data_IF_669105776270
#
_entry.id   IF_669105776270
#
_cell.length_a   1.000
_cell.length_b   1.000
_cell.length_c   1.000
_cell.angle_alpha   90.00
_cell.angle_beta   90.00
_cell.angle_gamma   90.00
#
_symmetry.space_group_name_H-M   'P 1'
#
loop_
_entity.id
_entity.type
_entity.pdbx_description
1 polymer ?
#
# COMPACT_ATOMS: atom_id res chain seq x y z
N UNK A 1 -3.32 12.34 14.17
CA UNK A 1 -3.89 11.01 14.62
C UNK A 1 -5.19 11.63 13.98
N UNK A 2 -5.47 12.65 13.61
CA UNK A 2 -7.10 12.40 13.62
C UNK A 2 -7.92 12.42 11.90
N UNK A 3 -6.16 12.65 10.86
CA UNK A 3 -6.52 12.60 9.61
C UNK A 3 -6.82 11.77 8.77
N UNK A 4 -5.85 10.49 9.44
CA UNK A 4 -6.29 9.13 8.60
C UNK A 4 -7.30 8.36 9.32
N UNK A 5 -7.95 8.46 10.41
CA UNK A 5 -9.24 7.74 11.00
C UNK A 5 -10.27 8.44 10.70
N UNK A 6 -10.23 9.83 10.25
CA UNK A 6 -11.41 10.74 9.61
C UNK A 6 -11.72 10.33 7.87
N UNK A 7 -10.26 10.01 7.67
CA UNK A 7 -10.12 9.90 6.20
C UNK A 7 -10.72 8.31 6.26
N UNK A 8 -10.50 7.46 7.16
CA UNK A 8 -10.60 5.94 6.54
C UNK A 8 -12.29 5.84 7.29
N UNK A 9 -12.67 6.85 7.79
CA UNK A 9 -14.23 6.74 8.27
C UNK A 9 -15.39 6.87 7.20
N UNK A 10 -14.76 8.00 6.88
CA UNK A 10 -15.57 8.80 5.50
C UNK A 10 -15.65 7.83 4.25
N UNK A 11 -14.84 6.97 4.10
CA UNK A 11 -14.71 5.94 3.29
C UNK A 11 -15.64 4.70 4.04
N UNK A 12 -15.65 4.46 4.85
CA UNK A 12 -16.53 3.19 4.95
C UNK A 12 -17.87 3.88 4.74
N UNK A 13 -18.12 5.04 5.43
CA UNK A 13 -19.28 5.40 5.53
C UNK A 13 -20.12 5.44 3.82
N UNK A 14 -19.40 5.44 2.92
CA UNK A 14 -19.80 5.25 1.70
C UNK A 14 -19.11 4.57 0.66
N UNK A 15 -20.19 3.07 0.71
CA UNK A 15 -19.45 1.60 -0.60
C UNK A 15 -19.53 2.30 -1.82
N UNK A 16 -20.13 3.23 -2.51
CA UNK A 16 -19.98 3.35 -3.94
C UNK A 16 -18.69 3.88 -4.23
N UNK A 17 -18.15 4.74 -3.27
CA UNK A 17 -16.23 4.99 -4.01
C UNK A 17 -15.50 3.45 -3.95
N UNK A 18 -15.25 2.77 -2.85
CA UNK A 18 -15.45 1.67 -3.06
C UNK A 18 -15.49 0.49 -3.84
N UNK A 19 -16.90 0.52 -4.35
CA UNK A 19 -17.13 -0.47 -5.39
C UNK A 19 -16.66 0.34 -6.70
N UNK A 20 -16.58 1.41 -6.77
CA UNK A 20 -15.93 2.09 -8.28
C UNK A 20 -14.57 1.45 -8.10
N UNK A 21 -13.61 2.07 -7.44
CA UNK A 21 -12.29 1.24 -7.20
C UNK A 21 -12.28 -0.17 -7.73
N UNK A 22 -12.87 -1.12 -6.59
CA UNK A 22 -12.82 -2.32 -6.78
C UNK A 22 -13.00 -2.56 -8.09
N UNK A 23 -13.91 -2.38 -8.77
CA UNK A 23 -14.22 -2.40 -10.38
C UNK A 23 -13.53 -2.36 -11.46
N UNK A 24 -12.39 -1.14 -11.10
CA UNK A 24 -11.35 -0.74 -11.91
C UNK A 24 -10.22 -1.91 -11.67
N UNK A 25 -10.33 -1.62 -10.30
CA UNK A 25 -8.49 -3.06 -9.70
C UNK A 25 -9.16 -3.89 -9.97
N UNK A 26 -9.98 -4.49 -10.63
CA UNK A 26 -10.56 -6.56 -10.53
C UNK A 26 -10.59 -6.49 -9.24
N UNK A 27 -10.34 -6.48 -8.57
CA UNK A 27 -10.46 -6.45 -6.98
C UNK A 27 -11.70 -7.14 -6.57
N UNK A 28 -12.03 -8.04 -5.40
CA UNK A 28 -13.31 -9.01 -5.43
C UNK A 28 -13.79 -7.91 -4.61
N UNK A 29 -15.50 -7.87 -4.84
CA UNK A 29 -16.41 -7.08 -4.06
C UNK A 29 -16.31 -6.99 -2.40
N UNK A 30 -16.24 -5.59 -1.66
CA UNK A 30 -16.07 -5.79 -0.98
C UNK A 30 -14.88 -6.19 0.12
N UNK A 31 -13.69 -6.25 -1.09
CA UNK A 31 -12.37 -6.07 -0.29
C UNK A 31 -11.49 -4.84 -0.34
N UNK A 32 -11.64 -4.86 1.15
CA UNK A 32 -11.03 -3.29 1.54
C UNK A 32 -9.24 -2.94 1.03
N UNK A 33 -8.97 -2.34 0.17
CA UNK A 33 -8.08 -2.31 -0.01
C UNK A 33 -7.45 -0.65 -0.75
N UNK A 34 -6.09 -0.68 -1.26
CA UNK A 34 -5.91 0.35 -2.22
C UNK A 34 -5.96 0.85 -3.45
N UNK A 35 -5.08 1.54 -4.23
CA UNK A 35 -5.22 1.36 -5.71
C UNK A 35 -4.35 0.74 -6.51
N UNK A 36 -3.58 -0.44 -6.00
CA UNK A 36 -3.27 -1.75 -6.27
C UNK A 36 -3.42 -2.42 -6.68
N UNK A 37 -4.13 -2.96 -8.48
CA UNK A 37 -4.62 -4.00 -8.96
C UNK A 37 -4.92 -5.18 -8.70
N UNK A 38 -5.75 -6.00 -8.79
CA UNK A 38 -5.85 -7.70 -8.62
C UNK A 38 -4.62 -8.39 -9.03
N UNK A 39 -3.83 -8.02 -10.92
CA UNK A 39 -3.05 -8.51 -11.18
C UNK A 39 -2.05 -8.52 -10.34
N UNK A 40 -1.47 -7.40 -9.48
CA UNK A 40 -0.43 -7.65 -8.62
C UNK A 40 -0.49 -8.47 -7.59
N UNK A 41 -1.52 -9.27 -7.08
CA UNK A 41 -1.23 -10.00 -6.10
C UNK A 41 -0.31 -11.38 -6.23
N UNK A 42 -0.63 -11.71 -7.41
CA UNK A 42 0.23 -12.94 -7.61
C UNK A 42 1.77 -12.92 -7.89
N UNK A 43 2.12 -11.15 -8.20
CA UNK A 43 3.53 -10.54 -8.21
C UNK A 43 4.20 -10.55 -7.04
N UNK A 44 3.30 -10.04 -6.30
CA UNK A 44 3.67 -9.76 -4.83
C UNK A 44 3.92 -10.91 -3.89
N UNK A 45 2.83 -11.61 -4.12
CA UNK A 45 3.30 -13.60 -3.67
C UNK A 45 4.14 -13.77 -3.97
N UNK A 46 4.98 -13.82 -5.30
CA UNK A 46 5.63 -14.62 -5.79
C UNK A 46 6.87 -13.93 -5.08
N UNK A 47 7.36 -12.56 -5.37
CA UNK A 47 8.34 -11.50 -4.79
C UNK A 47 8.60 -12.01 -3.20
N UNK A 48 7.53 -12.28 -2.19
CA UNK A 48 7.79 -12.39 -1.11
C UNK A 48 7.98 -13.59 -1.01
N UNK A 49 7.87 -14.43 -1.52
CA UNK A 49 8.61 -16.22 -1.42
C UNK A 49 8.29 -16.59 -0.31
N UNK A 50 6.63 -16.74 0.46
CA UNK A 50 6.50 -16.62 2.14
C UNK A 50 6.24 -18.23 1.66
N UNK A 51 6.44 -18.92 2.71
CA UNK A 51 5.63 -20.63 3.04
C UNK A 51 5.25 -20.86 4.22
N UNK A 52 4.30 -20.94 4.09
CA UNK A 52 3.25 -21.94 5.54
C UNK A 52 3.99 -22.32 7.03
N UNK A 53 3.26 -20.70 7.68
CA UNK A 53 4.04 -20.44 8.90
C UNK A 53 5.14 -19.33 9.19
N UNK A 54 5.57 -18.77 7.61
CA UNK A 54 6.01 -17.98 7.90
C UNK A 54 5.16 -16.33 8.71
N UNK A 55 5.80 -15.65 8.86
CA UNK A 55 5.47 -14.06 9.05
C UNK A 55 5.27 -12.72 8.07
N UNK A 56 4.27 -12.48 7.64
CA UNK A 56 4.46 -11.63 7.20
C UNK A 56 4.08 -9.91 7.83
N UNK A 57 5.01 -9.17 7.54
CA UNK A 57 4.45 -7.65 8.03
C UNK A 57 4.14 -7.12 6.96
N UNK A 58 2.74 -6.52 7.04
CA UNK A 58 2.14 -5.58 5.87
C UNK A 58 2.42 -4.13 7.01
N UNK A 59 3.43 -3.47 6.36
CA UNK A 59 3.59 -2.05 7.36
C UNK A 59 2.93 -0.94 6.21
N UNK A 60 2.33 -0.05 7.25
CA UNK A 60 1.36 0.51 6.64
C UNK A 60 -0.11 0.22 5.99
N UNK A 61 -0.27 -0.67 6.59
CA UNK A 61 -1.98 -1.40 5.91
C UNK A 61 -2.87 -1.13 5.72
N UNK A 62 -3.29 -0.09 6.43
CA UNK A 62 -4.29 0.25 6.45
C UNK A 62 -5.85 -0.63 6.99
N UNK A 63 -6.14 -1.22 5.31
CA UNK A 63 -7.63 -1.92 6.18
C UNK A 63 -6.99 -3.51 5.71
N UNK A 64 -6.16 -3.96 5.41
CA UNK A 64 -5.23 -5.12 5.29
C UNK A 64 -5.26 -5.58 4.68
N UNK A 65 -6.19 -4.88 3.11
CA UNK A 65 -6.53 -6.18 2.00
C UNK A 65 -5.56 -7.03 1.11
N UNK A 66 -4.57 -6.39 0.81
CA UNK A 66 -3.06 -7.07 0.20
C UNK A 66 -2.66 -7.96 1.08
N UNK A 67 -2.22 -7.43 2.30
CA UNK A 67 -1.45 -8.38 2.95
C UNK A 67 -2.51 -9.35 4.09
N UNK A 68 -3.65 -9.55 3.86
CA UNK A 68 -4.93 -10.80 4.23
C UNK A 68 -5.08 -11.93 3.12
N UNK A 69 -4.81 -11.10 2.12
CA UNK A 69 -5.06 -11.93 0.63
C UNK A 69 -3.58 -12.64 0.49
N UNK A 70 -2.64 -11.90 0.41
CA UNK A 70 -1.01 -12.11 0.20
C UNK A 70 -0.90 -13.84 1.55
N UNK A 71 -1.43 -13.17 2.71
CA UNK A 71 -0.93 -14.32 3.97
C UNK A 71 -2.11 -15.57 3.90
N UNK A 72 -3.61 -15.19 2.88
CA UNK A 72 -4.21 -16.51 2.92
C UNK A 72 -3.40 -17.28 1.94
N UNK A 73 -2.75 -16.77 1.15
CA UNK A 73 -2.75 -17.25 -0.44
C UNK A 73 -1.26 -18.71 -0.28
N UNK A 74 -0.44 -17.45 0.54
CA UNK A 74 0.93 -18.30 1.37
C UNK A 74 0.75 -19.33 2.62
N UNK A 75 -0.40 -19.09 3.26
CA UNK A 75 -0.53 -19.98 4.42
C UNK A 75 0.41 -19.44 5.57
N UNK A 76 0.99 -17.86 5.43
CA UNK A 76 1.73 -17.29 6.30
C UNK A 76 0.94 -16.37 7.54
N UNK A 77 0.85 -16.11 8.48
CA UNK A 77 0.77 -15.15 9.49
C UNK A 77 1.09 -13.96 9.38
N UNK A 78 -0.34 -12.91 9.16
CA UNK A 78 -0.07 -11.56 9.12
C UNK A 78 0.37 -10.91 10.65
N UNK A 79 0.98 -9.80 10.39
CA UNK A 79 1.65 -8.55 11.47
C UNK A 79 0.61 -7.85 10.30
N UNK A 80 -0.09 -6.55 10.77
CA UNK A 80 -0.51 -5.72 10.09
C UNK A 80 -0.33 -4.42 11.03
N UNK A 81 0.46 -3.06 10.67
CA UNK A 81 0.92 -1.62 11.22
C UNK A 81 0.14 -0.90 10.83
N UNK A 82 -0.41 -0.03 11.10
CA UNK A 82 -0.89 1.51 10.32
C UNK A 82 -1.04 2.30 11.98
N UNK A 83 -0.89 3.85 11.21
CA UNK A 83 -1.14 4.68 12.20
C UNK A 83 -2.73 4.62 12.82
N UNK A 84 -3.38 4.72 11.46
CA UNK A 84 -4.87 4.69 11.90
C UNK A 84 -5.44 4.06 12.85
N UNK A 85 -5.72 3.64 14.23
CA UNK A 85 -6.97 2.81 14.32
C UNK A 85 -8.17 2.69 14.32
N UNK A 86 -8.58 3.29 13.37
CA UNK A 86 -10.15 2.79 12.42
C UNK A 86 -9.48 2.24 11.39
N UNK A 87 -8.76 2.34 10.41
CA UNK A 87 -8.22 1.43 9.71
C UNK A 87 -7.69 0.21 10.19
N UNK A 88 -7.37 -0.19 11.18
CA UNK A 88 -6.76 -1.47 11.95
C UNK A 88 -8.33 -1.93 12.66
N UNK A 89 -9.41 -1.80 13.07
CA UNK A 89 -10.39 -1.69 13.21
C UNK A 89 -11.30 -2.47 12.42
N UNK A 90 -11.20 -2.01 11.14
CA UNK A 90 -11.42 -2.54 9.75
C UNK A 90 -10.79 -3.91 9.38
N UNK A 91 -9.60 -3.57 9.53
CA UNK A 91 -8.84 -4.66 8.96
C UNK A 91 -9.15 -6.20 9.27
N UNK A 92 -9.84 -5.56 10.98
CA UNK A 92 -9.64 -7.02 12.32
C UNK A 92 -11.25 -7.29 11.11
N UNK A 93 -11.98 -6.50 11.21
CA UNK A 93 -13.35 -7.17 10.59
C UNK A 93 -13.12 -7.82 9.09
N UNK A 94 -12.32 -7.07 8.18
CA UNK A 94 -11.85 -8.00 7.35
C UNK A 94 -11.07 -9.55 7.65
N UNK A 95 -10.54 -9.38 8.18
CA UNK A 95 -9.83 -11.06 8.49
C UNK A 95 -10.59 -11.58 9.02
N UNK A 96 -11.36 -11.31 9.61
CA UNK A 96 -12.82 -12.12 9.88
C UNK A 96 -13.21 -12.54 8.95
N UNK A 97 -13.84 -11.54 7.84
CA UNK A 97 -14.48 -12.09 6.89
C UNK A 97 -13.82 -12.72 5.82
N UNK A 98 -12.80 -12.79 5.72
CA UNK A 98 -11.51 -13.98 4.94
C UNK A 98 -11.64 -15.29 5.69
N UNK A 99 -11.87 -15.05 6.71
CA UNK A 99 -11.55 -16.19 7.37
C UNK A 99 -9.59 -16.89 7.92
N UNK A 100 -8.98 -15.50 7.96
CA UNK A 100 -7.73 -15.65 8.04
C UNK A 100 -7.40 -15.24 9.61
N UNK A 101 -7.35 -16.16 10.46
CA UNK A 101 -7.43 -16.37 11.53
C UNK A 101 -6.18 -15.97 12.51
N UNK A 102 -5.14 -16.49 12.14
CA UNK A 102 -3.44 -15.93 11.89
C UNK A 102 -3.37 -14.51 11.87
N UNK A 103 -3.79 -13.57 12.20
CA UNK A 103 -3.68 -11.77 11.57
C UNK A 103 -3.89 -11.36 12.77
N UNK A 104 -3.31 -9.96 13.12
CA UNK A 104 -2.75 -9.49 14.33
C UNK A 104 -2.21 -7.67 13.61
N UNK A 105 -3.45 -7.20 14.41
CA UNK A 105 -2.78 -5.44 14.13
C UNK A 105 -2.64 -4.69 15.17
N UNK A 106 -1.58 -3.75 15.11
CA UNK A 106 -1.14 -3.14 15.80
C UNK A 106 -1.04 -1.76 15.73
N UNK A 107 -1.14 -0.57 16.07
CA UNK A 107 -0.85 0.99 16.20
C UNK A 107 0.67 0.98 15.70
N UNK A 108 1.41 1.40 15.08
CA UNK A 108 2.38 1.91 14.90
C UNK A 108 2.94 2.91 13.56
N UNK A 109 3.74 3.64 13.40
CA UNK A 109 4.52 4.06 12.35
C UNK A 109 5.44 3.26 11.56
N UNK A 110 5.15 3.62 10.03
CA UNK A 110 6.20 3.67 9.33
C UNK A 110 7.69 3.18 9.23
N UNK A 111 8.51 4.31 10.42
CA UNK A 111 8.81 4.01 10.64
C UNK A 111 9.74 3.85 11.90
N UNK A 112 8.78 3.31 12.44
CA UNK A 112 9.16 2.89 13.89
C UNK A 112 7.60 1.78 13.64
N UNK A 113 7.60 0.81 13.36
CA UNK A 113 6.77 -0.19 14.04
C UNK A 113 6.46 -0.50 15.15
N UNK A 114 7.15 -0.66 15.99
CA UNK A 114 7.57 -0.92 17.40
C UNK A 114 7.57 -2.56 17.26
N UNK A 115 8.55 -3.59 16.28
CA UNK A 115 8.44 -4.67 16.28
C UNK A 115 9.79 -4.79 16.49
N UNK A 116 10.12 -6.60 17.09
CA UNK A 116 11.65 -6.73 17.46
C UNK A 116 12.64 -6.93 15.89
N UNK A 117 13.40 -6.54 16.02
CA UNK A 117 14.27 -6.73 15.08
C UNK A 117 14.37 -7.90 14.64
N UNK A 118 14.49 -8.46 13.34
CA UNK A 118 14.38 -9.88 12.83
C UNK A 118 13.45 -10.71 13.12
N UNK A 119 12.11 -9.69 13.22
CA UNK A 119 10.64 -10.09 13.12
C UNK A 119 9.89 -11.19 12.48
N UNK A 120 10.40 -10.46 11.32
CA UNK A 120 9.15 -10.96 9.83
C UNK A 120 10.08 -11.30 9.11
N UNK A 121 9.73 -12.63 8.19
CA UNK A 121 10.17 -13.49 7.03
C UNK A 121 9.40 -12.40 5.88
N UNK A 122 8.80 -11.59 5.93
CA UNK A 122 8.36 -11.03 4.49
C UNK A 122 8.01 -9.68 4.73
N UNK A 123 8.20 -8.17 4.06
CA UNK A 123 7.64 -7.03 4.58
C UNK A 123 7.00 -7.16 3.71
N UNK A 124 5.87 -6.62 3.32
CA UNK A 124 5.00 -5.76 2.33
C UNK A 124 4.73 -4.79 2.62
N UNK A 125 4.51 -3.10 1.56
CA UNK A 125 4.10 -1.84 2.54
C UNK A 125 3.75 -1.67 0.93
N UNK A 126 2.12 -1.04 0.71
CA UNK A 126 1.59 -0.68 -0.42
C UNK A 126 1.41 0.59 -0.51
N UNK A 127 1.71 1.48 -1.43
CA UNK A 127 1.89 3.08 -1.47
C UNK A 127 1.78 3.60 -0.55
N UNK A 128 2.71 3.26 0.66
CA UNK A 128 3.05 4.64 1.10
C UNK A 128 4.22 4.96 1.64
N UNK A 129 5.19 4.67 1.00
CA UNK A 129 6.88 4.67 1.39
C UNK A 129 6.93 6.51 1.26
N UNK A 130 6.24 6.97 0.31
CA UNK A 130 6.29 8.12 0.13
C UNK A 130 5.63 9.42 1.34
N UNK A 131 5.02 8.75 2.70
CA UNK A 131 4.06 9.51 3.41
C UNK A 131 5.15 9.84 4.41
N UNK A 132 6.19 9.72 4.73
CA UNK A 132 7.71 9.79 5.96
C UNK A 132 7.68 10.92 5.66
N UNK A 133 8.48 11.96 6.40
CA UNK A 133 9.18 13.16 6.09
C UNK A 133 10.70 12.50 6.04
N UNK A 134 11.01 11.73 6.44
CA UNK A 134 12.71 10.89 6.17
C UNK A 134 12.52 9.64 5.16
N UNK A 135 11.83 8.87 4.14
CA UNK A 135 11.71 8.04 3.64
C UNK A 135 12.96 7.12 3.89
N UNK A 136 13.99 7.76 4.37
CA UNK A 136 14.98 6.72 4.47
C UNK A 136 14.84 5.84 5.73
N UNK A 137 14.68 6.63 6.52
CA UNK A 137 13.86 5.67 8.28
C UNK A 137 12.80 4.58 8.35
N UNK A 138 11.98 4.78 6.91
CA UNK A 138 11.03 4.05 6.65
C UNK A 138 11.95 2.29 6.03
N UNK A 139 12.88 2.71 5.14
CA UNK A 139 13.39 2.09 4.73
C UNK A 139 14.17 0.67 5.30
N UNK A 140 15.04 1.90 6.33
CA UNK A 140 15.93 1.35 7.75
C UNK A 140 15.10 0.50 8.55
N UNK A 141 13.66 0.87 9.24
CA UNK A 141 12.97 -0.14 9.82
C UNK A 141 12.50 -0.81 9.00
N UNK A 142 12.16 -1.34 7.62
CA UNK A 142 11.77 -2.43 7.00
C UNK A 142 13.03 -3.07 6.73
N UNK A 143 14.04 -2.80 6.96
CA UNK A 143 15.53 -3.37 6.52
C UNK A 143 15.58 -4.35 8.40
N UNK A 144 15.27 -3.45 9.39
CA UNK A 144 15.39 -3.67 10.60
C UNK A 144 14.82 -5.05 10.92
N UNK A 145 13.65 -5.01 10.94
CA UNK A 145 12.02 -6.04 11.19
C UNK A 145 12.41 -7.34 10.77
N UNK A 146 13.16 -7.45 9.09
CA UNK A 146 13.42 -8.32 8.44
C UNK A 146 14.41 -9.08 9.38
N UNK A 147 14.28 -10.49 8.93
CA UNK A 147 15.44 -11.57 9.44
C UNK A 147 16.53 -11.56 8.46
N UNK A 148 17.52 -12.42 8.43
CA UNK A 148 18.23 -12.45 7.41
C UNK A 148 17.97 -13.17 6.00
N UNK A 149 17.92 -12.95 4.91
CA UNK A 149 17.59 -13.13 3.51
C UNK A 149 15.47 -13.04 3.38
N UNK A 150 15.31 -12.58 4.41
CA UNK A 150 13.64 -11.84 4.52
C UNK A 150 13.90 -11.29 3.19
N UNK A 151 12.56 -11.07 2.71
CA UNK A 151 11.75 -10.63 1.44
C UNK A 151 11.28 -9.40 1.36
N UNK A 152 11.36 -8.07 0.98
CA UNK A 152 10.34 -6.93 1.21
C UNK A 152 9.56 -6.67 -0.44
N UNK A 153 8.65 -6.42 -0.46
CA UNK A 153 7.92 -5.86 -1.55
C UNK A 153 7.17 -4.58 -1.64
N UNK A 154 7.42 -3.77 -2.32
CA UNK A 154 6.96 -2.15 -2.34
C UNK A 154 6.05 -2.06 -3.53
N UNK A 155 4.90 -0.63 -3.35
CA UNK A 155 4.86 -0.37 -4.51
C UNK A 155 4.49 1.25 -4.33
N UNK A 156 4.83 1.76 -5.00
CA UNK A 156 4.68 3.32 -5.29
C UNK A 156 4.44 3.82 -6.67
N UNK A 157 4.31 5.18 -6.74
CA UNK A 157 4.22 6.50 -7.93
C UNK A 157 5.76 7.04 -7.47
N UNK A 158 6.43 6.31 -8.45
CA UNK A 158 7.97 7.36 -8.90
C UNK A 158 7.57 8.75 -10.03
N UNK A 159 8.30 9.40 -9.34
CA UNK A 159 8.46 10.83 -10.68
C UNK A 159 9.01 10.68 -12.26
N UNK A 160 8.24 10.49 -13.18
CA UNK A 160 9.11 10.49 -14.32
C UNK A 160 10.06 11.38 -14.40
N UNK A 161 10.13 12.99 -14.25
CA UNK A 161 11.31 14.00 -13.31
C UNK A 161 11.23 14.61 -12.55
N UNK A 162 12.28 13.94 -11.53
CA UNK A 162 11.83 14.20 -10.15
C UNK A 162 12.08 16.02 -9.70
N UNK A 163 12.69 16.37 -10.83
CA UNK A 163 12.89 18.14 -10.88
C UNK A 163 11.65 18.62 -11.38
N UNK A 164 10.27 18.12 -11.73
CA UNK A 164 8.91 18.57 -11.80
C UNK A 164 8.54 19.02 -10.59
N UNK A 165 8.24 20.52 -10.63
CA UNK A 165 7.75 20.91 -9.41
C UNK A 165 6.24 21.12 -9.49
N UNK A 166 5.34 20.30 -10.63
CA UNK A 166 4.55 20.25 -10.50
C UNK A 166 4.22 19.02 -9.40
N UNK A 167 4.80 18.12 -9.06
CA UNK A 167 4.31 17.47 -8.34
C UNK A 167 4.88 17.52 -6.70
N UNK A 168 4.38 16.99 -6.04
CA UNK A 168 4.76 17.13 -4.18
C UNK A 168 6.42 16.55 -4.31
N UNK A 169 6.84 17.97 -3.39
CA UNK A 169 8.23 17.08 -2.67
C UNK A 169 7.93 15.96 -2.28
N UNK A 170 7.34 15.45 -1.67
CA UNK A 170 6.87 14.30 -1.14
C UNK A 170 7.04 13.14 -2.22
N UNK A 171 6.65 12.99 -3.39
CA UNK A 171 7.01 12.25 -4.54
C UNK A 171 7.78 12.78 -5.25
N UNK A 172 7.63 13.33 -5.70
CA UNK A 172 9.26 14.01 -6.23
C UNK A 172 10.62 13.28 -5.51
N UNK A 173 10.39 12.37 -4.14
CA UNK A 173 11.54 11.95 -3.38
C UNK A 173 11.57 10.56 -3.42
N UNK A 174 10.36 9.81 -3.84
CA UNK A 174 10.83 8.53 -4.43
C UNK A 174 11.28 8.06 -5.22
N UNK A 175 12.44 6.82 -5.14
CA UNK A 175 13.52 6.11 -5.66
C UNK A 175 13.49 4.96 -5.08
N UNK A 176 12.42 3.95 -5.24
CA UNK A 176 12.57 2.31 -4.25
C UNK A 176 13.74 1.95 -4.64
N UNK A 177 14.37 2.03 -5.93
CA UNK A 177 15.86 1.05 -5.86
C UNK A 177 16.78 1.56 -4.91
N UNK A 178 16.86 3.47 -5.54
CA UNK A 178 17.96 4.05 -4.20
C UNK A 178 17.38 3.94 -2.88
N UNK A 179 16.71 3.77 -2.10
CA UNK A 179 16.39 4.14 -0.48
C UNK A 179 16.85 2.39 -0.69
N UNK A 180 16.11 1.30 -1.57
CA UNK A 180 16.45 -0.34 -1.08
C UNK A 180 18.20 -0.41 -0.55
N UNK A 181 18.35 0.24 -2.04
CA UNK A 181 20.40 0.19 -2.17
C UNK A 181 20.92 0.96 -0.83
N UNK A 182 20.56 1.78 -0.30
CA UNK A 182 20.83 3.13 0.87
C UNK A 182 20.66 2.25 2.07
N UNK A 183 19.63 0.92 2.17
CA UNK A 183 19.28 0.45 3.29
C UNK A 183 19.72 -0.52 3.32
N UNK A 184 20.99 -1.35 2.38
CA UNK A 184 22.20 -2.45 2.19
C UNK A 184 20.98 -3.86 1.93
N UNK A 185 19.71 -3.53 1.10
CA UNK A 185 19.21 -4.56 0.42
C UNK A 185 19.95 -4.89 -0.70
N UNK A 186 20.23 -6.40 -1.03
CA UNK A 186 20.24 -7.29 -2.18
C UNK A 186 19.55 -7.65 -3.05
N UNK A 187 19.72 -7.44 -4.87
CA UNK A 187 18.85 -8.45 -5.43
C UNK A 187 17.75 -7.66 -5.82
N UNK A 188 17.39 -5.72 -6.05
CA UNK A 188 16.80 -5.18 -5.84
C UNK A 188 16.36 -4.87 -7.36
N UNK A 189 15.34 -5.59 -7.72
CA UNK A 189 14.52 -5.68 -8.60
C UNK A 189 13.57 -4.30 -8.55
N UNK A 190 13.26 -3.67 -9.41
CA UNK A 190 12.15 -2.24 -9.86
C UNK A 190 12.01 -2.43 -11.34
N UNK A 191 10.13 -2.73 -10.81
CA UNK A 191 9.60 -2.91 -12.53
C UNK A 191 8.54 -1.76 -12.65
N UNK A 192 8.32 -1.41 -13.65
CA UNK A 192 7.37 -0.28 -14.28
C UNK A 192 6.41 -1.25 -14.22
N UNK A 193 4.60 -0.64 -13.80
CA UNK A 193 4.06 -1.19 -13.84
C UNK A 193 2.63 -0.22 -15.08
N UNK A 194 2.96 -0.03 -15.87
CA UNK A 194 2.10 1.26 -16.99
C UNK A 194 0.59 0.60 -16.86
N UNK A 195 0.04 -1.10 -17.26
CA UNK A 195 -1.04 -1.33 -16.85
C UNK A 195 -2.06 -0.63 -15.71
N UNK A 196 -1.04 -0.86 -14.43
CA UNK A 196 -1.80 -0.27 -13.18
C UNK A 196 -1.91 1.13 -13.37
N UNK A 197 -1.35 1.99 -13.81
CA UNK A 197 -1.66 3.18 -14.32
C UNK A 197 -2.73 3.79 -14.85
N UNK A 198 -3.07 2.80 -16.21
CA UNK A 198 -4.10 3.03 -16.90
C UNK A 198 -5.54 2.69 -16.11
N UNK A 199 -4.95 1.64 -14.87
CA UNK A 199 -6.81 1.80 -14.57
C UNK A 199 -6.77 2.62 -13.23
N UNK A 200 -5.54 3.11 -12.84
CA UNK A 200 -6.10 4.11 -11.93
C UNK A 200 -6.63 5.45 -13.08
N UNK A 201 -5.97 5.81 -13.44
CA UNK A 201 -6.28 6.62 -14.79
C UNK A 201 -8.14 6.08 -14.73
N UNK A 202 -8.45 5.06 -14.69
CA UNK A 202 -10.08 4.85 -15.47
C UNK A 202 -11.09 5.25 -13.64
N UNK A 203 -9.97 4.83 -13.01
CA UNK A 203 -10.63 5.26 -11.61
C UNK A 203 -10.89 7.03 -11.53
N UNK A 204 -9.99 7.67 -11.54
CA UNK A 204 -10.75 8.52 -11.74
C UNK A 204 -11.12 9.60 -12.77
N UNK A 205 -10.96 9.08 -14.04
CA UNK A 205 -12.01 9.64 -15.24
C UNK A 205 -13.38 9.29 -14.69
N UNK A 206 -13.61 8.41 -14.17
CA UNK A 206 -15.25 7.91 -13.15
C UNK A 206 -15.23 8.73 -12.59
N UNK A 207 -14.39 9.32 -11.34
CA UNK A 207 -14.56 10.37 -10.82
C UNK A 207 -15.06 11.76 -11.02
N UNK A 208 -14.46 11.67 -11.96
CA UNK A 208 -14.73 13.01 -12.64
C UNK A 208 -16.39 13.58 -12.99
N UNK A 209 -16.83 12.32 -13.28
CA UNK A 209 -18.05 12.11 -14.22
C UNK A 209 -19.36 12.09 -12.74
N UNK A 210 -18.85 11.53 -11.90
CA UNK A 210 -20.17 11.61 -10.89
C UNK A 210 -20.28 12.74 -10.32
N UNK A 211 -21.65 13.20 -10.08
CA UNK A 211 -22.47 14.76 -9.44
C UNK A 211 -22.01 13.87 -7.85
N UNK A 212 -21.07 14.84 -6.90
CA UNK A 212 -21.08 14.20 -5.44
C UNK A 212 -21.74 15.00 -4.74
N UNK A 213 -23.27 15.74 -5.48
CA UNK A 213 -24.28 16.12 -4.39
C UNK A 213 -23.64 16.96 -3.09
N UNK A 214 -24.16 16.52 -2.07
CA UNK A 214 -24.04 16.60 -0.65
C UNK A 214 -23.09 15.89 -0.02
N UNK A 215 -22.49 15.20 -0.49
CA UNK A 215 -22.03 13.57 0.08
C UNK A 215 -20.10 14.18 0.07
N UNK A 216 -19.94 14.27 1.51
CA UNK A 216 -18.73 14.02 1.37
C UNK A 216 -17.46 13.48 1.03
N UNK A 217 -18.32 12.22 0.95
CA UNK A 217 -17.02 11.26 0.61
C UNK A 217 -16.75 11.22 -1.52
N UNK A 218 -17.77 11.77 -1.71
CA UNK A 218 -18.15 11.75 -3.01
C UNK A 218 -17.22 13.20 -3.59
N UNK A 219 -17.41 14.37 -2.73
CA UNK A 219 -16.83 15.43 -3.13
C UNK A 219 -15.35 15.21 -2.98
N UNK A 220 -15.02 14.31 -1.67
CA UNK A 220 -13.35 14.33 -1.55
C UNK A 220 -13.04 13.36 -3.26
N UNK A 221 -14.02 11.94 -3.45
CA UNK A 221 -13.29 11.35 -4.44
C UNK A 221 -13.55 11.96 -5.22
N UNK A 222 -14.09 12.66 -5.88
CA UNK A 222 -14.19 13.41 -7.38
C UNK A 222 -12.95 14.76 -7.10
N UNK A 223 -12.63 15.49 -5.84
CA UNK A 223 -11.79 16.45 -5.66
C UNK A 223 -10.05 16.27 -6.37
N UNK A 224 -10.16 14.25 -5.79
CA UNK A 224 -8.92 14.00 -5.66
C UNK A 224 -8.35 13.18 -7.36
N UNK A 225 -10.22 12.84 -8.15
CA UNK A 225 -10.09 12.95 -8.96
C UNK A 225 -9.54 13.55 -10.29
N UNK A 226 -9.79 14.79 -10.36
CA UNK A 226 -9.27 16.21 -10.60
C UNK A 226 -8.12 16.48 -10.41
N UNK A 227 -7.53 16.23 -9.48
CA UNK A 227 -6.03 16.46 -9.37
C UNK A 227 -5.22 15.51 -9.65
N UNK A 228 -5.49 14.08 -9.72
CA UNK A 228 -4.82 13.24 -9.96
C UNK A 228 -4.31 12.84 -11.47
N UNK A 229 -5.78 13.28 -12.60
CA UNK A 229 -5.59 13.22 -13.47
C UNK A 229 -4.47 14.60 -14.13
N UNK A 230 -4.13 15.47 -13.36
CA UNK A 230 -3.60 16.57 -13.94
C UNK A 230 -1.85 16.10 -13.70
N UNK A 231 -1.71 14.92 -12.58
CA UNK A 231 -0.45 14.44 -12.40
C UNK A 231 -0.05 13.50 -12.75
N UNK A 232 -0.72 12.26 -13.79
CA UNK A 232 -0.76 10.88 -13.92
C UNK A 232 0.15 10.96 -14.91
N UNK A 233 0.60 11.64 -15.80
CA UNK A 233 1.62 12.17 -16.91
C UNK A 233 2.76 12.00 -16.68
N UNK A 234 2.83 12.72 -15.05
CA UNK A 234 4.20 13.13 -14.68
C UNK A 234 4.43 11.69 -13.55
N UNK A 235 4.12 11.20 -13.61
CA UNK A 235 4.25 9.46 -12.23
C UNK A 235 4.31 8.62 -13.13
N UNK A 236 5.00 6.96 -12.69
CA UNK A 236 4.83 5.87 -13.39
C UNK A 236 4.64 4.94 -11.65
N UNK A 237 4.21 4.04 -12.14
CA UNK A 237 3.60 3.12 -11.49
C UNK A 237 4.73 2.34 -10.75
N UNK A 238 5.25 1.43 -10.03
CA UNK A 238 6.47 0.51 -9.81
C UNK A 238 6.05 -0.65 -8.48
N UNK A 239 6.83 -1.34 -8.94
CA UNK A 239 6.40 -2.62 -7.76
C UNK A 239 8.23 -2.80 -7.73
N UNK A 240 8.76 -2.61 -6.31
CA UNK A 240 9.94 -3.13 -6.42
C UNK A 240 10.29 -4.32 -5.23
N UNK A 241 11.11 -5.39 -5.43
CA UNK A 241 11.35 -6.71 -4.68
C UNK A 241 12.71 -6.54 -4.39
N UNK A 242 13.34 -7.12 -2.94
CA UNK A 242 14.46 -6.64 -2.67
C UNK A 242 14.45 -8.00 -1.41
N UNK A 243 15.74 -8.59 -1.56
CA UNK A 243 16.36 -9.54 -0.23
C UNK A 243 17.26 -8.45 0.57
N UNK A 244 17.04 -8.92 1.87
CA UNK A 244 17.80 -8.67 3.37
C UNK A 244 18.90 -9.68 3.68
N UNK A 245 20.31 -8.75 3.42
CA UNK A 245 21.35 -9.15 3.51
C UNK A 245 21.26 -10.20 4.63
#
# INVERSE_FOLDING_TARGET
MDYWDDWYASKAATPTVGEIMNRHLGLPPGLLAGVVPAEAIPELTTGLRLEPGDTLLDLACGRAGYGLTVAQGSGAGLVGIDVSAEALAQAREQAVRLGVTDARFHVGDLTASGLPDGSADAVLCTDAIQFPDDPSAAYREIRRVLKPGGRVALTSWEPVDRDDERLSVRLRRVDLAAGLAEAGFMRIEVRERPAWLERERAIWEEAVTIDPGDDPALISFHGEGVRSLEHLALIRRVLAVATAP
#
